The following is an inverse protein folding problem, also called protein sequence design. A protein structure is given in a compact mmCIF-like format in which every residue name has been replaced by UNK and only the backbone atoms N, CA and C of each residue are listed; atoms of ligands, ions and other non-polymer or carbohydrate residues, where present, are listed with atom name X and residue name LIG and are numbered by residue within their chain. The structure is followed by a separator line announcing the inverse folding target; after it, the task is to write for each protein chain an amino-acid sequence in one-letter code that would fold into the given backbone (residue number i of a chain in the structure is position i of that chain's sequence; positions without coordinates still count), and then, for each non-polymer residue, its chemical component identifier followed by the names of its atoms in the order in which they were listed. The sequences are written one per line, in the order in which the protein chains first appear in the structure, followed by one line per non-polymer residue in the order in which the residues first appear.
data_IF_047908259934
#
_entry.id   IF_047908259934
#
_cell.length_a   1.000
_cell.length_b   1.000
_cell.length_c   1.000
_cell.angle_alpha   90.00
_cell.angle_beta   90.00
_cell.angle_gamma   90.00
#
_symmetry.space_group_name_H-M   'P 1'
#
loop_
_entity.id
_entity.type
_entity.pdbx_description
1 polymer ?
#
# COMPACT_ATOMS: atom_id res chain seq x y z
N UNK A 1 -16.62 -21.10 -5.12
CA UNK A 1 -15.36 -19.74 -5.70
C UNK A 1 -14.46 -21.30 -5.62
N UNK A 2 -13.64 -21.38 -7.15
CA UNK A 2 -12.48 -21.87 -7.52
C UNK A 2 -11.52 -21.28 -6.29
N UNK A 3 -10.47 -22.40 -6.17
CA UNK A 3 -9.40 -22.00 -5.51
C UNK A 3 -8.42 -20.86 -6.07
N UNK A 4 -8.10 -21.07 -7.68
CA UNK A 4 -7.51 -20.01 -7.95
C UNK A 4 -8.29 -19.03 -7.52
N UNK A 5 -9.61 -18.10 -7.33
CA UNK A 5 -9.95 -17.05 -7.05
C UNK A 5 -9.55 -16.86 -5.10
N UNK A 6 -9.73 -17.89 -4.63
CA UNK A 6 -9.51 -17.90 -2.93
C UNK A 6 -7.90 -17.34 -2.76
N UNK A 7 -6.91 -18.23 -3.57
CA UNK A 7 -5.85 -18.08 -3.59
C UNK A 7 -5.62 -16.34 -3.87
N UNK A 8 -5.76 -15.76 -5.65
CA UNK A 8 -5.74 -14.02 -5.31
C UNK A 8 -6.30 -13.59 -4.34
N UNK A 9 -7.33 -14.02 -3.73
CA UNK A 9 -7.82 -13.26 -2.85
C UNK A 9 -7.06 -13.14 -1.92
N UNK A 10 -6.26 -14.21 -1.03
CA UNK A 10 -5.46 -14.16 -0.86
C UNK A 10 -4.42 -13.32 -0.62
N UNK A 11 -3.71 -13.24 -1.93
CA UNK A 11 -2.29 -12.22 -2.25
C UNK A 11 -2.65 -11.11 -2.29
N UNK A 12 -4.13 -10.73 -2.66
CA UNK A 12 -5.03 -8.87 -1.98
C UNK A 12 -4.99 -8.50 -0.70
N UNK A 13 -5.22 -9.53 -0.06
CA UNK A 13 -4.96 -9.27 1.78
C UNK A 13 -3.51 -9.14 1.92
N UNK A 14 -2.33 -9.62 1.01
CA UNK A 14 -0.93 -9.54 2.00
C UNK A 14 -0.88 -8.31 1.33
N UNK A 15 -1.23 -7.97 0.00
CA UNK A 15 -0.83 -6.39 -0.42
C UNK A 15 -1.42 -5.12 0.35
N UNK A 16 -2.95 -5.62 0.83
CA UNK A 16 -3.35 -4.49 1.56
C UNK A 16 -2.62 -4.31 2.76
N UNK A 17 -2.08 -5.55 3.75
CA UNK A 17 -0.93 -5.28 4.78
C UNK A 17 0.25 -4.63 4.28
N UNK A 18 0.80 -5.37 3.11
CA UNK A 18 2.13 -4.52 2.52
C UNK A 18 1.82 -3.02 2.57
N UNK A 19 1.24 -2.40 1.80
CA UNK A 19 0.87 -1.04 1.80
C UNK A 19 0.68 -0.32 2.83
N UNK A 20 -0.62 -0.65 3.42
CA UNK A 20 -0.19 -0.57 5.22
C UNK A 20 0.56 -0.08 6.29
N UNK A 21 1.79 -1.47 5.75
CA UNK A 21 3.19 -0.97 6.01
C UNK A 21 3.97 -0.13 5.36
N UNK A 22 4.11 0.40 4.45
CA UNK A 22 4.58 1.04 3.89
C UNK A 22 3.87 2.69 4.22
N UNK A 23 2.77 2.40 4.32
CA UNK A 23 2.00 3.71 4.95
C UNK A 23 2.46 4.10 5.87
N UNK A 24 2.39 3.34 7.22
CA UNK A 24 2.94 3.65 8.56
C UNK A 24 4.78 4.14 8.45
N UNK A 25 5.42 3.18 7.75
CA UNK A 25 6.81 3.67 7.46
C UNK A 25 7.30 5.35 6.84
N UNK A 26 6.60 5.32 5.68
CA UNK A 26 6.67 6.64 5.67
C UNK A 26 6.09 7.73 6.25
N UNK A 27 4.74 7.34 7.08
CA UNK A 27 4.65 8.37 8.04
C UNK A 27 5.93 8.62 9.18
N UNK A 28 5.98 7.35 9.45
CA UNK A 28 7.46 7.67 11.13
C UNK A 28 8.40 8.39 9.91
N UNK A 29 8.87 7.45 9.03
CA UNK A 29 10.13 8.79 8.14
C UNK A 29 9.66 10.30 8.08
N UNK A 30 8.59 11.03 7.85
CA UNK A 30 8.10 12.24 8.04
C UNK A 30 8.16 12.39 9.16
N UNK A 31 7.27 11.93 9.99
CA UNK A 31 7.73 12.56 11.78
C UNK A 31 9.49 12.76 11.99
N UNK A 32 10.00 11.60 12.01
CA UNK A 32 11.85 11.92 11.90
C UNK A 32 12.73 13.06 11.36
N UNK A 33 11.20 13.22 10.04
CA UNK A 33 12.05 14.42 9.36
C UNK A 33 11.96 15.94 10.14
N UNK A 34 10.30 15.91 10.86
CA UNK A 34 9.63 16.82 11.50
C UNK A 34 10.92 17.02 12.44
N UNK A 35 10.80 16.15 13.42
CA UNK A 35 11.69 16.35 14.59
C UNK A 35 13.00 17.18 14.48
N UNK A 36 13.95 15.98 13.45
CA UNK A 36 15.22 16.91 12.98
C UNK A 36 14.82 18.98 12.53
N UNK A 37 13.91 18.73 11.82
CA UNK A 37 13.36 20.31 11.26
C UNK A 37 13.11 21.22 12.68
N UNK A 38 12.24 20.90 13.55
CA UNK A 38 12.22 21.38 14.99
C UNK A 38 13.35 21.98 15.93
N UNK A 39 14.60 20.41 15.64
CA UNK A 39 15.86 20.66 16.49
C UNK A 39 16.45 21.79 16.30
N UNK A 40 16.86 22.23 14.30
CA UNK A 40 16.59 23.10 13.72
C UNK A 40 16.73 24.76 14.02
N UNK A 41 14.93 24.14 13.88
CA UNK A 41 15.09 25.99 14.00
C UNK A 41 14.69 25.98 16.08
N UNK A 42 14.56 25.12 17.07
CA UNK A 42 15.55 25.64 18.35
C UNK A 42 16.65 25.89 18.47
N UNK A 43 17.64 25.31 17.64
CA UNK A 43 19.22 25.73 17.77
C UNK A 43 19.18 27.07 16.97
N UNK A 44 18.47 27.65 16.26
CA UNK A 44 18.55 28.59 15.46
C UNK A 44 17.87 29.86 16.52
N UNK A 45 16.83 29.75 17.15
CA UNK A 45 16.99 30.55 18.04
C UNK A 45 17.27 31.07 18.91
N UNK A 46 18.16 29.51 19.89
CA UNK A 46 18.87 29.65 20.81
C UNK A 46 20.64 30.08 20.08
N UNK A 47 20.93 30.28 19.23
CA UNK A 47 21.80 31.21 18.79
C UNK A 47 21.45 32.72 18.54
N UNK A 48 20.32 32.69 17.66
CA UNK A 48 19.80 34.92 17.50
C UNK A 48 19.74 35.03 19.06
N UNK A 49 19.53 34.38 20.29
CA UNK A 49 18.90 34.98 21.35
C UNK A 49 20.46 35.59 22.39
N UNK A 50 21.27 34.11 21.83
CA UNK A 50 22.78 34.48 23.36
C UNK A 50 24.27 35.28 22.20
N UNK A 51 24.42 35.88 23.05
CA UNK A 51 25.85 36.45 22.43
C UNK A 51 26.93 35.14 22.73
N UNK A 52 26.79 33.72 21.34
CA UNK A 52 27.87 33.05 21.37
C UNK A 52 29.02 33.81 21.17
N UNK A 53 29.75 33.33 21.93
CA UNK A 53 31.27 33.28 21.92
C UNK A 53 32.25 32.49 22.47
N UNK A 54 33.41 31.97 22.11
CA UNK A 54 34.16 31.15 23.00
C UNK A 54 33.29 29.53 22.31
N UNK A 55 33.39 28.81 23.38
CA UNK A 55 33.54 27.65 23.72
C UNK A 55 31.82 27.02 22.74
N UNK A 56 30.38 27.68 23.17
CA UNK A 56 29.84 27.66 23.45
C UNK A 56 28.86 27.94 21.66
N UNK A 57 30.03 28.71 21.32
CA UNK A 57 29.73 28.97 19.73
C UNK A 57 30.39 27.88 18.62
N UNK A 58 30.93 27.11 19.18
CA UNK A 58 31.70 25.70 18.67
C UNK A 58 30.80 24.87 18.63
N UNK A 59 30.21 24.50 19.96
CA UNK A 59 29.60 23.27 20.35
C UNK A 59 27.92 23.67 19.46
N UNK A 60 27.40 24.80 19.57
CA UNK A 60 26.64 24.67 17.88
C UNK A 60 26.43 24.58 16.66
N UNK A 61 27.75 25.51 16.34
CA UNK A 61 28.59 24.97 14.95
C UNK A 61 28.30 23.55 15.19
N UNK A 62 28.64 22.96 15.61
CA UNK A 62 28.90 21.33 15.33
C UNK A 62 28.09 20.50 15.77
N UNK A 63 26.76 20.93 16.11
CA UNK A 63 25.46 20.95 16.62
C UNK A 63 24.62 21.45 15.03
N UNK A 64 24.99 22.24 14.68
CA UNK A 64 23.99 22.69 13.48
C UNK A 64 24.60 21.80 12.32
N UNK A 65 25.78 21.18 12.13
CA UNK A 65 26.68 20.35 11.01
C UNK A 65 25.75 18.98 11.44
N UNK A 66 25.76 18.28 12.44
CA UNK A 66 25.00 16.86 12.70
C UNK A 66 23.84 16.97 12.66
N UNK A 67 22.71 18.08 12.52
CA UNK A 67 21.37 18.47 12.43
C UNK A 67 21.44 18.60 10.75
N UNK A 68 22.09 19.32 10.37
CA UNK A 68 22.13 19.40 8.71
C UNK A 68 22.14 17.64 7.79
N UNK A 69 23.40 17.36 8.20
CA UNK A 69 23.74 15.65 8.14
C UNK A 69 22.14 14.89 8.52
N UNK A 70 21.84 15.04 9.38
CA UNK A 70 20.59 14.54 9.86
C UNK A 70 19.38 14.88 8.84
N UNK A 71 19.22 15.57 8.62
CA UNK A 71 18.18 16.44 7.89
C UNK A 71 18.51 15.78 6.88
N UNK A 72 19.42 15.80 5.90
CA UNK A 72 19.77 15.17 4.34
C UNK A 72 19.20 13.30 4.60
N UNK A 73 19.90 12.87 5.48
CA UNK A 73 19.38 11.65 6.00
C UNK A 73 18.02 11.44 5.58
N UNK A 74 17.47 12.32 6.88
CA UNK A 74 15.97 11.92 7.09
C UNK A 74 15.33 12.26 5.49
N UNK A 75 15.50 13.33 4.47
CA UNK A 75 14.84 13.48 3.69
C UNK A 75 14.91 12.70 2.54
N UNK A 76 16.32 12.34 2.31
CA UNK A 76 16.53 10.30 1.31
C UNK A 76 15.76 9.39 2.23
N UNK A 77 15.56 9.41 2.89
CA UNK A 77 14.53 8.08 3.80
C UNK A 77 13.12 8.84 3.65
N UNK A 78 12.56 9.60 3.51
CA UNK A 78 11.44 9.96 3.80
C UNK A 78 11.11 9.70 1.63
N UNK A 79 12.14 10.04 1.26
CA UNK A 79 12.00 9.74 -0.27
C UNK A 79 11.83 8.53 -0.85
N UNK A 80 13.04 7.95 -0.13
CA UNK A 80 12.73 6.13 -0.36
C UNK A 80 11.77 5.46 -0.03
N UNK A 81 10.88 5.71 1.46
CA UNK A 81 9.67 5.32 1.68
C UNK A 81 8.68 6.04 0.71
N UNK A 82 8.20 6.84 0.35
CA UNK A 82 7.80 7.62 -0.45
C UNK A 82 7.55 6.66 -1.44
N UNK A 83 8.56 6.41 -2.15
CA UNK A 83 8.69 5.38 -3.17
C UNK A 83 8.36 4.19 -3.06
N UNK A 84 8.61 3.50 -2.38
CA UNK A 84 8.09 2.46 -2.01
C UNK A 84 6.73 2.05 -1.04
N UNK A 85 6.05 3.51 -0.99
CA UNK A 85 4.68 3.27 -0.79
C UNK A 85 3.84 3.42 -2.23
N UNK A 86 4.48 4.18 -3.33
CA UNK A 86 3.88 4.13 -4.43
C UNK A 86 3.96 2.77 -5.12
N UNK A 87 4.83 2.02 -5.52
CA UNK A 87 5.16 0.58 -5.73
C UNK A 87 4.36 -0.16 -4.98
N UNK A 88 3.82 0.26 -3.28
CA UNK A 88 3.20 -1.04 -2.60
C UNK A 88 1.95 -1.00 -3.31
N UNK A 89 1.05 0.53 -3.59
CA UNK A 89 -0.11 0.79 -4.07
C UNK A 89 -0.19 0.48 -5.57
N UNK A 90 0.76 0.68 -6.35
CA UNK A 90 0.45 -0.02 -8.13
C UNK A 90 0.49 -1.71 -7.80
N UNK A 91 1.06 -2.12 -6.67
CA UNK A 91 1.60 -3.77 -6.63
C UNK A 91 -0.32 -4.34 -6.28
N UNK A 92 -0.73 -3.26 -5.20
CA UNK A 92 -2.19 -3.89 -4.73
C UNK A 92 -3.29 -3.52 -5.75
N UNK A 93 -3.22 -2.05 -6.68
CA UNK A 93 -3.82 -2.14 -7.39
C UNK A 93 -4.15 -3.10 -8.67
N UNK A 94 -2.57 -3.66 -9.26
CA UNK A 94 -2.64 -4.92 -10.09
C UNK A 94 -3.54 -5.64 -9.23
N UNK A 95 -3.30 -6.48 -8.20
CA UNK A 95 -3.49 -7.71 -7.91
C UNK A 95 -4.99 -7.25 -7.83
N UNK A 96 -5.65 -6.17 -7.02
CA UNK A 96 -7.45 -5.95 -7.16
C UNK A 96 -7.83 -6.15 -8.73
N UNK A 97 -7.25 -5.65 -9.33
CA UNK A 97 -7.93 -5.77 -11.26
C UNK A 97 -7.35 -7.14 -11.24
N UNK A 98 -6.69 -7.74 -11.16
CA UNK A 98 -7.01 -9.24 -11.03
C UNK A 98 -7.85 -10.28 -10.98
N UNK A 99 -7.91 -9.94 -8.90
CA UNK A 99 -8.90 -10.28 -8.02
C UNK A 99 -10.63 -10.19 -8.97
N UNK A 100 -10.66 -8.67 -9.39
CA UNK A 100 -12.04 -8.46 -10.16
C UNK A 100 -12.49 -9.55 -11.47
N UNK A 101 -11.13 -9.41 -12.05
CA UNK A 101 -11.57 -9.92 -13.51
C UNK A 101 -12.01 -11.44 -13.42
N UNK A 102 -11.42 -12.38 -12.30
CA UNK A 102 -11.50 -13.48 -12.16
C UNK A 102 -12.74 -13.82 -11.34
N UNK A 103 -13.03 -12.79 -10.49
CA UNK A 103 -14.54 -13.12 -9.89
C UNK A 103 -15.65 -12.87 -11.33
N UNK A 104 -15.29 -12.34 -12.23
CA UNK A 104 -16.41 -12.13 -13.36
C UNK A 104 -15.85 -12.81 -14.03
N UNK A 105 -14.64 -13.42 -14.56
CA UNK A 105 -15.28 -15.02 -15.29
C UNK A 105 -15.75 -15.97 -14.80
N UNK A 106 -15.43 -16.18 -13.08
CA UNK A 106 -16.11 -17.15 -12.44
C UNK A 106 -17.44 -17.46 -12.19
N UNK A 107 -18.34 -15.84 -12.30
CA UNK A 107 -19.52 -15.66 -12.11
C UNK A 107 -20.41 -16.11 -13.68
N UNK A 108 -19.34 -15.39 -14.89
CA UNK A 108 -19.84 -15.96 -16.08
C UNK A 108 -20.00 -17.43 -16.52
N UNK A 109 -18.66 -18.31 -16.22
CA UNK A 109 -18.82 -19.42 -16.15
C UNK A 109 -20.05 -20.31 -15.48
N UNK A 110 -20.33 -19.94 -13.89
CA UNK A 110 -21.29 -19.68 -13.53
C UNK A 110 -22.91 -19.80 -14.43
N UNK A 111 -23.25 -18.81 -14.62
CA UNK A 111 -24.17 -18.25 -15.24
C UNK A 111 -24.25 -19.63 -16.34
N UNK A 112 -23.44 -19.79 -17.69
CA UNK A 112 -23.02 -20.32 -18.62
C UNK A 112 -23.48 -22.15 -17.78
N UNK A 113 -23.10 -22.69 -17.24
CA UNK A 113 -23.54 -23.78 -16.47
C UNK A 113 -25.02 -23.99 -15.78
N UNK A 114 -25.24 -22.84 -15.41
CA UNK A 114 -26.67 -22.91 -14.94
C UNK A 114 -27.63 -23.11 -15.81
N UNK A 115 -27.48 -22.10 -16.98
CA UNK A 115 -28.49 -21.54 -18.21
C UNK A 115 -28.46 -23.74 -18.91
N UNK A 116 -26.82 -24.01 -19.45
CA UNK A 116 -26.74 -25.52 -19.80
C UNK A 116 -27.81 -26.23 -19.01
N UNK A 117 -28.08 -26.49 -17.48
CA UNK A 117 -28.43 -27.49 -16.83
C UNK A 117 -30.06 -26.90 -16.99
N UNK A 118 -30.49 -25.85 -17.01
CA UNK A 118 -31.99 -25.42 -17.31
C UNK A 118 -32.52 -26.33 -18.92
N UNK A 119 -31.89 -25.76 -19.87
CA UNK A 119 -31.74 -26.59 -21.16
C UNK A 119 -31.85 -27.81 -20.91
N UNK A 120 -31.44 -28.42 -20.36
CA UNK A 120 -31.20 -29.94 -20.34
C UNK A 120 -31.97 -30.46 -19.44
N UNK A 121 -32.54 -29.93 -18.44
CA UNK A 121 -33.40 -29.99 -17.79
C UNK A 121 -35.23 -29.84 -18.65
N UNK A 122 -35.52 -28.94 -19.61
CA UNK A 122 -36.14 -28.35 -20.55
C UNK A 122 -36.26 -29.55 -21.81
N UNK A 123 -34.94 -29.86 -22.55
CA UNK A 123 -35.02 -31.24 -22.77
C UNK A 123 -35.63 -32.45 -22.53
N UNK A 124 -34.94 -32.71 -21.32
CA UNK A 124 -35.81 -33.82 -20.47
C UNK A 124 -36.70 -34.06 -20.05
N UNK A 125 -37.56 -33.07 -19.96
CA UNK A 125 -39.18 -33.10 -19.52
C UNK A 125 -39.87 -32.74 -20.59
N UNK A 126 -39.28 -32.64 -22.17
CA UNK A 126 -40.05 -32.13 -23.30
C UNK A 126 -40.08 -33.85 -23.54
N UNK A 127 -38.70 -35.08 -23.46
CA UNK A 127 -38.59 -36.25 -24.08
C UNK A 127 -39.68 -37.01 -23.14
N UNK A 128 -39.60 -36.47 -22.40
CA UNK A 128 -40.55 -37.46 -21.34
C UNK A 128 -41.98 -37.36 -21.53
N UNK A 129 -42.34 -36.22 -21.89
CA UNK A 129 -43.57 -35.82 -22.84
C UNK A 129 -44.28 -36.38 -23.84
N UNK A 130 -43.07 -36.77 -24.69
CA UNK A 130 -43.40 -37.40 -26.07
C UNK A 130 -43.47 -38.65 -26.35
N UNK A 131 -42.99 -39.65 -25.20
CA UNK A 131 -42.50 -40.81 -25.09
C UNK A 131 -43.43 -41.91 -24.48
N UNK A 132 -44.74 -41.35 -24.29
CA UNK A 132 -46.06 -41.53 -23.52
C UNK A 132 -47.12 -42.06 -24.58
N UNK A 133 -47.23 -42.06 -25.75
CA UNK A 133 -48.00 -42.71 -26.97
C UNK A 133 -47.79 -43.34 -28.02
#
# INVERSE_FOLDING_TARGET
MTERLKAMKRVLKVQDQLKRSADWRLAEAERSAAEVEAAKEELARFCDGELLTGPIAGAAAAQALRLAARGIAAAKTVDAEAEAMRDATARQKLVAKGVDALAREEAAARERKDLERLIEGFAARAAAVGGDG
#
